data_IF_975792616721
#
_entry.id   IF_975792616721
#
_cell.length_a   1.000
_cell.length_b   1.000
_cell.length_c   1.000
_cell.angle_alpha   90.00
_cell.angle_beta   90.00
_cell.angle_gamma   90.00
#
_symmetry.space_group_name_H-M   'P 1'
#
loop_
_entity.id
_entity.type
_entity.pdbx_description
1 polymer ?
#
# COMPACT_ATOMS: atom_id res chain seq x y z
N UNK A 1 8.83 6.02 18.08
CA UNK A 1 7.52 6.38 17.15
C UNK A 1 6.88 7.34 18.75
N UNK A 2 6.20 8.32 19.23
CA UNK A 2 4.97 8.22 20.09
C UNK A 2 4.05 7.46 20.33
N UNK A 3 3.83 6.78 21.30
CA UNK A 3 2.59 5.46 21.42
C UNK A 3 1.40 6.62 21.63
N UNK A 4 1.61 7.72 22.05
CA UNK A 4 -0.02 8.42 22.27
C UNK A 4 -0.24 9.12 20.59
N UNK A 5 0.28 9.27 19.81
CA UNK A 5 0.08 9.19 18.26
C UNK A 5 -0.47 8.14 17.37
N UNK A 6 -0.03 7.05 18.26
CA UNK A 6 -0.09 5.71 17.19
C UNK A 6 -1.39 5.36 17.48
N UNK A 7 -1.83 5.36 18.82
CA UNK A 7 -3.28 5.27 19.32
C UNK A 7 -4.26 6.52 18.80
N UNK A 8 -3.87 7.83 18.74
CA UNK A 8 -4.90 8.76 18.19
C UNK A 8 -5.24 8.07 16.84
N UNK A 9 -4.04 7.94 15.58
CA UNK A 9 -4.17 7.23 14.76
C UNK A 9 -4.80 6.16 14.55
N UNK A 10 -5.64 5.47 15.90
CA UNK A 10 -6.58 4.20 15.75
C UNK A 10 -5.32 2.79 15.18
N UNK A 11 -4.01 3.05 15.28
CA UNK A 11 -3.20 1.89 14.48
C UNK A 11 -3.55 0.95 14.85
N UNK A 12 -3.03 -0.73 14.85
CA UNK A 12 -3.34 -1.97 14.98
C UNK A 12 -3.01 -2.10 16.65
N UNK A 13 -3.72 -2.64 17.10
CA UNK A 13 -3.58 -2.88 18.65
C UNK A 13 -1.99 -3.47 18.88
N UNK A 14 -1.38 -4.65 18.00
CA UNK A 14 0.07 -4.90 18.51
C UNK A 14 1.27 -3.97 18.07
N UNK A 15 0.74 -2.91 17.18
CA UNK A 15 1.73 -1.97 17.11
C UNK A 15 1.26 -0.60 17.72
N UNK A 16 0.78 -0.43 18.62
CA UNK A 16 0.49 0.59 19.83
C UNK A 16 0.82 -0.46 21.18
N UNK A 17 0.52 -1.94 21.23
CA UNK A 17 1.48 -2.63 22.23
C UNK A 17 3.19 -2.40 22.41
N UNK A 18 3.66 -3.03 20.90
CA UNK A 18 4.72 -2.83 21.07
C UNK A 18 5.71 -0.86 21.69
N UNK A 19 5.00 -0.30 20.81
CA UNK A 19 5.32 1.37 21.42
C UNK A 19 5.10 1.36 22.57
N UNK A 20 4.32 1.07 23.50
CA UNK A 20 4.01 1.26 24.67
C UNK A 20 5.32 0.67 25.49
N UNK A 21 5.63 -0.98 25.05
CA UNK A 21 6.57 -1.57 25.74
C UNK A 21 8.19 -1.07 25.48
N UNK A 22 8.50 -0.24 24.24
CA UNK A 22 9.23 0.37 24.43
C UNK A 22 9.56 1.95 25.12
N UNK A 23 8.59 2.64 25.20
CA UNK A 23 8.59 3.63 26.10
C UNK A 23 8.61 3.28 27.67
N UNK A 24 8.01 1.95 28.11
CA UNK A 24 8.33 1.67 29.43
C UNK A 24 9.47 1.40 29.77
N UNK A 25 10.34 0.76 28.56
CA UNK A 25 11.97 0.54 28.75
C UNK A 25 12.66 1.58 29.49
N UNK A 26 12.05 2.80 28.95
CA UNK A 26 12.64 4.14 28.96
C UNK A 26 12.12 4.44 30.69
N UNK A 27 10.95 4.76 30.50
CA UNK A 27 10.27 5.33 31.41
C UNK A 27 9.54 4.46 32.29
N UNK A 28 9.82 3.52 33.18
CA UNK A 28 9.15 1.90 33.64
C UNK A 28 7.73 2.46 34.12
N UNK A 29 7.32 3.85 34.91
CA UNK A 29 6.50 4.20 35.75
C UNK A 29 5.43 5.02 35.00
N UNK A 30 5.81 4.55 33.64
CA UNK A 30 4.71 5.60 32.64
C UNK A 30 3.36 4.80 32.83
N UNK A 31 2.65 6.17 32.97
CA UNK A 31 0.87 5.82 33.44
C UNK A 31 0.37 5.11 32.60
N UNK A 32 0.15 6.01 31.73
CA UNK A 32 -1.04 5.87 30.46
C UNK A 32 -0.42 4.37 29.35
N UNK A 33 1.04 3.80 29.56
CA UNK A 33 1.43 2.45 29.40
C UNK A 33 1.20 1.33 29.89
N UNK A 34 1.08 1.60 31.02
CA UNK A 34 0.81 0.54 32.23
C UNK A 34 -0.32 0.63 32.29
N UNK A 35 -1.68 1.34 32.52
CA UNK A 35 -3.27 1.32 31.96
C UNK A 35 -3.27 0.21 30.63
N UNK A 36 -2.72 1.00 29.55
CA UNK A 36 -3.31 0.42 28.74
C UNK A 36 -2.61 -0.84 28.07
N UNK A 37 -1.75 -1.69 28.42
CA UNK A 37 -1.15 -2.72 28.83
C UNK A 37 -2.14 -3.53 29.61
N UNK A 38 -2.20 -2.93 30.90
CA UNK A 38 -3.19 -3.76 31.82
C UNK A 38 -4.53 -3.78 31.61
N UNK A 39 -5.29 -2.90 30.70
CA UNK A 39 -6.37 -2.96 29.94
C UNK A 39 -6.59 -4.21 28.82
N UNK A 40 -5.36 -3.95 28.12
CA UNK A 40 -5.04 -5.65 27.16
C UNK A 40 -4.79 -6.93 27.51
N UNK A 41 -4.85 -6.83 28.81
CA UNK A 41 -4.49 -8.04 29.48
C UNK A 41 -5.69 -8.66 30.53
N UNK A 42 -6.40 -7.43 31.04
CA UNK A 42 -7.79 -7.71 31.36
C UNK A 42 -8.73 -8.04 30.49
N UNK A 43 -8.86 -7.72 28.72
CA UNK A 43 -9.77 -8.21 27.91
C UNK A 43 -8.98 -9.38 27.29
N UNK A 44 -7.98 -10.33 27.37
CA UNK A 44 -7.51 -11.38 26.84
C UNK A 44 -8.41 -12.23 28.22
N UNK A 45 -8.52 -12.24 29.55
CA UNK A 45 -8.60 -12.89 30.77
C UNK A 45 -10.05 -12.75 30.66
N UNK A 46 -10.64 -11.85 30.14
CA UNK A 46 -12.54 -11.96 30.10
C UNK A 46 -12.97 -12.67 29.42
N UNK A 47 -12.14 -13.36 28.16
CA UNK A 47 -12.61 -13.65 27.01
C UNK A 47 -12.46 -15.13 27.03
N UNK A 48 -12.89 -16.03 27.62
CA UNK A 48 -12.68 -17.53 27.69
C UNK A 48 -14.36 -18.01 27.87
N UNK A 49 -14.68 -17.86 26.96
CA UNK A 49 -16.35 -18.68 26.38
C UNK A 49 -16.51 -17.89 24.72
N UNK A 50 -16.27 -19.15 24.00
CA UNK A 50 -17.00 -19.15 23.13
C UNK A 50 -17.75 -18.17 21.66
N UNK A 51 -17.09 -17.69 20.72
CA UNK A 51 -17.23 -18.52 19.51
C UNK A 51 -16.62 -17.89 18.35
N UNK A 52 -15.76 -19.34 17.85
CA UNK A 52 -14.93 -18.94 16.19
C UNK A 52 -15.75 -18.64 15.13
N UNK A 53 -16.66 -17.52 15.28
CA UNK A 53 -16.66 -17.09 14.22
C UNK A 53 -16.04 -17.07 13.18
N UNK A 54 -15.45 -18.39 12.11
CA UNK A 54 -14.87 -18.20 11.28
C UNK A 54 -15.42 -17.46 10.15
N UNK A 55 -14.72 -16.03 10.50
CA UNK A 55 -14.81 -15.35 9.16
C UNK A 55 -13.90 -15.95 8.50
N UNK A 56 -13.94 -16.53 7.34
CA UNK A 56 -12.74 -16.71 6.59
C UNK A 56 -12.29 -15.76 6.30
N UNK A 57 -11.29 -15.34 6.96
CA UNK A 57 -9.84 -14.18 5.97
C UNK A 57 -9.59 -14.81 5.05
N UNK A 58 -10.18 -14.14 3.90
CA UNK A 58 -9.28 -14.28 2.52
C UNK A 58 -8.13 -13.88 2.97
N UNK A 59 -6.99 -14.67 3.20
CA UNK A 59 -6.04 -14.55 3.43
C UNK A 59 -5.61 -13.74 2.25
N UNK A 60 -4.85 -12.61 2.41
CA UNK A 60 -4.29 -11.37 1.50
C UNK A 60 -3.23 -12.34 1.47
N UNK A 61 -2.73 -13.62 0.53
CA UNK A 61 -1.70 -14.40 0.47
C UNK A 61 -0.36 -13.83 0.82
N UNK A 62 0.64 -14.07 1.24
CA UNK A 62 1.99 -13.90 0.89
C UNK A 62 1.80 -13.00 -0.27
N UNK A 63 2.45 -11.56 -0.07
CA UNK A 63 2.99 -11.46 -1.57
C UNK A 63 3.53 -11.82 -2.45
N UNK A 64 3.12 -12.38 -3.35
CA UNK A 64 3.83 -13.45 -4.51
C UNK A 64 4.65 -12.40 -5.20
N UNK A 65 6.34 -12.45 -5.45
CA UNK A 65 6.61 -11.30 -6.32
C UNK A 65 5.84 -11.37 -8.04
N UNK A 66 5.54 -10.56 -8.11
CA UNK A 66 4.52 -10.61 -9.31
C UNK A 66 5.56 -11.12 -10.16
N UNK A 67 5.30 -11.92 -11.09
CA UNK A 67 5.99 -12.39 -12.22
C UNK A 67 5.59 -11.69 -13.72
N UNK A 68 6.77 -11.65 -14.62
CA UNK A 68 6.58 -10.56 -15.82
C UNK A 68 5.45 -11.21 -16.27
N UNK A 69 4.65 -12.21 -16.13
CA UNK A 69 3.78 -12.64 -17.24
C UNK A 69 2.30 -11.75 -16.43
N UNK A 70 2.48 -11.93 -15.00
CA UNK A 70 1.80 -10.90 -14.37
C UNK A 70 1.55 -9.60 -14.77
N UNK A 71 2.54 -8.82 -15.17
CA UNK A 71 2.64 -7.40 -15.56
C UNK A 71 1.96 -7.08 -17.31
N UNK A 72 1.57 -7.94 -17.84
CA UNK A 72 1.57 -8.28 -19.40
C UNK A 72 0.19 -8.21 -19.27
N UNK A 73 -0.55 -8.27 -18.47
CA UNK A 73 -2.26 -8.49 -18.03
C UNK A 73 -2.86 -7.24 -16.81
N UNK A 74 -1.82 -6.58 -16.45
CA UNK A 74 -2.08 -5.46 -16.03
C UNK A 74 -3.39 -4.20 -16.58
N UNK A 75 -4.41 -5.01 -16.70
CA UNK A 75 -5.51 -3.64 -16.89
C UNK A 75 -5.58 -2.58 -15.38
N UNK A 76 -5.37 -0.94 -16.34
CA UNK A 76 -5.00 -0.43 -15.81
C UNK A 76 -6.86 0.49 -15.31
N UNK A 77 -7.49 0.45 -14.37
CA UNK A 77 -8.01 1.48 -14.02
C UNK A 77 -8.13 2.94 -14.27
N UNK A 78 -8.88 3.62 -15.10
CA UNK A 78 -9.08 5.23 -15.31
C UNK A 78 -9.15 5.39 -14.04
N UNK A 79 -9.33 5.12 -13.24
CA UNK A 79 -9.41 6.05 -11.72
C UNK A 79 -8.07 6.56 -10.92
N UNK A 80 -7.24 5.35 -11.37
CA UNK A 80 -5.59 4.93 -10.83
C UNK A 80 -4.19 6.09 -12.04
N UNK A 81 -5.13 6.45 -13.51
CA UNK A 81 -4.58 7.01 -14.49
C UNK A 81 -4.13 8.29 -14.39
N UNK A 82 -2.79 8.66 -14.02
CA UNK A 82 -1.59 9.65 -13.54
C UNK A 82 -0.61 9.85 -14.55
N UNK A 83 -0.17 10.88 -14.64
CA UNK A 83 1.52 11.05 -15.46
C UNK A 83 2.46 10.39 -14.24
N UNK A 84 2.07 10.41 -13.06
CA UNK A 84 3.07 9.94 -11.64
C UNK A 84 3.23 8.06 -11.84
N UNK A 85 1.83 7.90 -12.73
CA UNK A 85 1.79 6.58 -12.62
C UNK A 85 2.68 6.81 -13.94
N UNK A 86 2.57 6.78 -15.09
CA UNK A 86 3.27 6.93 -16.55
C UNK A 86 4.60 7.01 -16.36
N UNK A 87 5.27 7.54 -14.97
CA UNK A 87 6.39 7.84 -15.10
C UNK A 87 7.20 6.84 -14.07
N UNK A 88 6.40 5.54 -13.21
CA UNK A 88 6.82 4.93 -12.30
C UNK A 88 6.93 3.24 -13.18
N UNK A 89 5.75 3.16 -14.18
CA UNK A 89 5.79 2.54 -15.19
C UNK A 89 6.90 2.17 -16.44
N UNK A 90 7.34 3.47 -16.68
CA UNK A 90 8.42 4.37 -17.19
C UNK A 90 9.51 3.43 -16.46
N UNK A 91 9.83 3.86 -15.20
CA UNK A 91 11.20 3.29 -14.63
C UNK A 91 10.73 2.19 -14.51
N UNK A 92 10.25 1.45 -14.70
CA UNK A 92 9.81 -0.57 -14.27
C UNK A 92 10.04 -0.92 -16.03
N UNK A 93 10.18 -0.20 -16.72
CA UNK A 93 10.83 -0.80 -18.45
C UNK A 93 8.97 -1.11 -18.76
N UNK A 94 8.17 -0.65 -18.52
CA UNK A 94 6.49 -1.14 -18.55
C UNK A 94 5.95 -0.02 -19.74
N UNK A 95 6.76 0.19 -20.72
CA UNK A 95 6.35 0.98 -21.59
C UNK A 95 4.87 1.27 -22.17
N UNK A 96 4.39 -0.37 -22.84
CA UNK A 96 3.42 -0.32 -23.29
C UNK A 96 2.22 0.05 -22.40
N UNK A 97 2.09 -0.43 -21.41
CA UNK A 97 1.28 -0.21 -20.26
C UNK A 97 0.91 1.52 -19.64
N UNK A 98 2.82 2.29 -19.88
CA UNK A 98 2.44 3.47 -19.84
C UNK A 98 1.92 4.22 -20.97
N UNK A 99 2.02 4.02 -22.29
CA UNK A 99 1.15 4.35 -23.08
C UNK A 99 -0.58 4.04 -23.19
N UNK A 100 -0.61 2.91 -22.44
CA UNK A 100 -2.17 2.69 -22.15
C UNK A 100 -2.74 3.77 -21.38
N UNK A 101 -1.80 3.70 -20.55
CA UNK A 101 -2.21 5.18 -19.46
C UNK A 101 -2.19 6.17 -20.07
N UNK A 102 -1.22 7.18 -20.85
CA UNK A 102 -1.72 8.14 -21.78
C UNK A 102 -2.82 8.12 -22.32
N UNK A 103 -3.08 7.16 -23.22
CA UNK A 103 -4.48 7.01 -24.20
C UNK A 103 -5.67 7.10 -23.32
N UNK A 104 -5.80 6.62 -21.92
CA UNK A 104 -6.79 7.09 -20.58
C UNK A 104 -6.77 8.26 -20.46
N UNK A 105 -5.66 8.63 -20.39
CA UNK A 105 -5.84 10.36 -19.82
C UNK A 105 -6.09 10.98 -20.61
N UNK A 106 -6.38 10.78 -22.11
CA UNK A 106 -6.35 11.27 -23.30
C UNK A 106 -7.89 11.82 -23.32
N UNK A 107 -8.45 10.47 -23.55
CA UNK A 107 -9.61 9.84 -23.66
C UNK A 107 -11.03 10.99 -22.32
N UNK A 108 -10.19 11.26 -21.17
CA UNK A 108 -11.03 12.03 -19.79
C UNK A 108 -10.37 13.23 -20.50
N UNK A 109 -9.96 14.08 -21.50
CA UNK A 109 -9.77 15.24 -21.93
C UNK A 109 -8.82 16.60 -20.95
N UNK A 110 -7.80 15.51 -20.50
CA UNK A 110 -6.31 15.90 -20.17
C UNK A 110 -5.67 16.83 -21.21
N UNK A 111 -4.91 17.25 -20.25
CA UNK A 111 -3.67 18.61 -21.34
C UNK A 111 -3.09 17.41 -22.45
N UNK A 112 -3.76 17.51 -23.14
CA UNK A 112 -3.46 16.89 -24.85
C UNK A 112 -1.48 17.19 -25.36
N UNK A 113 -1.20 18.37 -25.34
CA UNK A 113 -0.11 18.52 -25.60
C UNK A 113 1.10 17.98 -24.68
N UNK A 114 0.79 18.16 -23.40
CA UNK A 114 1.51 17.20 -22.58
C UNK A 114 1.22 15.91 -22.96
N UNK A 115 -0.06 14.84 -23.10
CA UNK A 115 -0.02 13.98 -23.62
C UNK A 115 1.26 13.12 -24.96
N UNK A 116 0.87 14.13 -25.96
CA UNK A 116 1.56 14.44 -27.18
C UNK A 116 3.33 14.08 -27.01
N UNK A 117 3.93 14.95 -25.97
CA UNK A 117 4.85 15.11 -25.80
C UNK A 117 5.08 13.25 -24.90
N UNK A 118 4.93 13.25 -24.29
CA UNK A 118 5.09 11.87 -23.23
C UNK A 118 5.03 10.79 -23.83
N UNK A 119 4.10 10.46 -24.79
CA UNK A 119 3.96 9.86 -25.98
C UNK A 119 4.94 9.36 -27.42
N UNK A 120 5.73 10.65 -27.41
CA UNK A 120 6.63 10.83 -28.07
C UNK A 120 8.09 10.36 -27.31
N UNK A 121 8.13 10.85 -26.46
CA UNK A 121 9.43 10.36 -25.30
C UNK A 121 9.30 9.12 -25.03
N UNK A 122 8.26 8.28 -24.75
CA UNK A 122 7.85 7.14 -24.11
C UNK A 122 8.18 5.78 -25.50
N UNK A 123 7.81 6.54 -26.37
CA UNK A 123 8.31 5.59 -27.88
C UNK A 123 9.85 5.81 -28.70
N UNK A 124 10.31 6.66 -27.98
CA UNK A 124 11.69 6.70 -28.23
C UNK A 124 12.98 5.97 -27.56
N UNK A 125 11.88 5.82 -26.34
CA UNK A 125 12.52 4.57 -25.39
C UNK A 125 12.31 3.10 -25.31
N UNK A 126 11.56 2.88 -26.94
CA UNK A 126 11.05 1.74 -26.57
C UNK A 126 11.88 0.97 -26.99
N UNK A 127 12.65 -0.35 -26.57
CA UNK A 127 13.59 -1.19 -27.05
C UNK A 127 13.03 -1.50 -28.03
N UNK A 128 13.51 -1.63 -28.97
CA UNK A 128 12.89 -2.52 -30.61
C UNK A 128 13.71 -3.42 -30.50
N UNK A 129 12.12 -4.59 -30.47
CA UNK A 129 12.25 -5.80 -30.35
C UNK A 129 13.22 -6.44 -32.02
N UNK A 130 14.40 -6.98 -31.72
CA UNK A 130 15.11 -7.47 -32.18
C UNK A 130 14.75 -8.74 -32.97
N UNK A 131 13.51 -8.93 -33.95
CA UNK A 131 13.45 -10.49 -33.98
C UNK A 131 15.23 -11.27 -34.18
#
# INVERSE_FOLDING_TARGET
MLAGIQKELKRGVNTIKSSWKEVLKIDPHHSEGLEYLQKLKKISKSGNKTKKKNTRKKSLGTPRPMKAEDLESLSISPKLATFTLVKVLEDQGLFYQALEVLDILEKKGKNTKRITLEKIRIQKRLPHHKD
#
